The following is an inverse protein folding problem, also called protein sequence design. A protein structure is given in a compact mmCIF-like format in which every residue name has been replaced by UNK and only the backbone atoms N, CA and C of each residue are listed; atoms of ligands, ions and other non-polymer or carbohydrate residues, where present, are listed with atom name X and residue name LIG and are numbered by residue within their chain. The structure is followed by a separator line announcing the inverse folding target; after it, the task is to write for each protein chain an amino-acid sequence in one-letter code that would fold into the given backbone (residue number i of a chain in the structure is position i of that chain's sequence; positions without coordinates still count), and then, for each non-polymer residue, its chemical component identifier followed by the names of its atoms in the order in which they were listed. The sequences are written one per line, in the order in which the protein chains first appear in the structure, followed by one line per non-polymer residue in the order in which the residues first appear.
data_IF_900713017837
#
_entry.id   IF_900713017837
#
_cell.length_a   1.000
_cell.length_b   1.000
_cell.length_c   1.000
_cell.angle_alpha   90.00
_cell.angle_beta   90.00
_cell.angle_gamma   90.00
#
_symmetry.space_group_name_H-M   'P 1'
#
loop_
_entity.id
_entity.type
_entity.pdbx_description
1 polymer ?
#
# COMPACT_ATOMS: atom_id res chain seq x y z
N UNK A 1 15.71 -5.75 -16.45
CA UNK A 1 15.75 -6.66 -15.55
C UNK A 1 15.70 -5.83 -14.13
N UNK A 2 14.43 -5.45 -13.70
CA UNK A 2 14.07 -5.60 -12.26
C UNK A 2 14.50 -6.13 -11.45
N UNK A 3 15.51 -6.79 -10.64
CA UNK A 3 15.66 -7.34 -9.76
C UNK A 3 14.25 -7.11 -8.62
N UNK A 4 14.05 -8.72 -7.85
CA UNK A 4 12.61 -9.06 -7.43
C UNK A 4 13.40 -7.84 -6.20
N UNK A 5 12.71 -6.83 -5.91
CA UNK A 5 12.79 -6.21 -4.58
C UNK A 5 12.17 -7.48 -4.01
N UNK A 6 13.12 -7.99 -2.53
CA UNK A 6 12.96 -8.86 -1.73
C UNK A 6 11.73 -8.42 -0.87
N UNK A 7 10.51 -8.99 -1.14
CA UNK A 7 8.95 -8.85 -0.90
C UNK A 7 9.50 -8.97 0.80
N UNK A 8 9.78 -9.74 0.85
CA UNK A 8 10.05 -9.66 2.33
C UNK A 8 10.45 -8.30 3.57
N UNK A 9 11.79 -8.36 2.89
CA UNK A 9 12.28 -6.69 3.27
C UNK A 9 11.49 -5.54 3.23
N UNK A 10 10.89 -5.55 2.23
CA UNK A 10 10.20 -4.45 1.69
C UNK A 10 8.71 -4.17 2.94
N UNK A 11 8.03 -5.44 3.05
CA UNK A 11 7.14 -6.17 4.26
C UNK A 11 7.54 -5.59 5.78
N UNK A 12 8.88 -5.60 5.74
CA UNK A 12 9.09 -5.44 7.54
C UNK A 12 9.07 -3.85 7.34
N UNK A 13 9.91 -3.04 6.49
CA UNK A 13 9.71 -1.84 6.27
C UNK A 13 8.40 -1.23 6.31
N UNK A 14 7.57 -1.41 5.56
CA UNK A 14 6.15 -1.41 5.44
C UNK A 14 5.69 -1.04 6.80
N UNK A 15 5.55 -2.58 7.48
CA UNK A 15 5.45 -3.09 8.89
C UNK A 15 5.88 -1.28 9.73
N UNK A 16 7.02 -1.56 9.97
CA UNK A 16 7.99 -0.18 11.07
C UNK A 16 6.73 0.87 10.84
N UNK A 17 6.23 0.97 9.74
CA UNK A 17 5.49 2.72 9.32
C UNK A 17 4.25 2.19 9.41
N UNK A 18 3.30 1.27 9.35
CA UNK A 18 2.65 0.60 10.10
C UNK A 18 2.10 0.54 11.59
N UNK A 19 2.94 0.13 11.95
CA UNK A 19 3.02 0.13 13.36
C UNK A 19 3.26 1.87 14.24
N UNK A 20 3.73 2.74 13.30
CA UNK A 20 3.85 3.66 13.65
C UNK A 20 2.31 4.63 13.40
N UNK A 21 2.06 4.21 12.97
CA UNK A 21 0.42 4.87 12.30
C UNK A 21 -0.69 4.26 12.86
N UNK A 22 -0.23 3.13 13.29
CA UNK A 22 -1.80 2.63 14.74
C UNK A 22 -1.01 3.57 15.92
N UNK A 23 -0.52 4.03 16.41
CA UNK A 23 0.09 4.85 17.32
C UNK A 23 -0.86 5.85 17.20
N UNK A 24 -0.94 6.43 15.92
CA UNK A 24 -1.66 8.08 15.98
C UNK A 24 -3.22 7.88 15.74
N UNK A 25 -3.43 7.04 16.04
CA UNK A 25 -5.22 6.22 16.13
C UNK A 25 -5.91 6.93 16.90
N UNK A 26 -5.25 7.08 18.02
CA UNK A 26 -5.48 8.03 19.25
C UNK A 26 -5.70 8.99 19.30
N UNK A 27 -5.06 9.61 18.40
CA UNK A 27 -5.35 11.60 18.25
C UNK A 27 -6.54 11.94 17.02
N UNK A 28 -5.62 11.03 16.31
CA UNK A 28 -6.35 11.20 14.98
C UNK A 28 -7.05 10.04 13.99
N UNK A 29 -8.36 10.34 12.87
CA UNK A 29 -8.57 9.67 12.04
C UNK A 29 -7.80 8.84 11.43
N UNK A 30 -8.14 7.24 10.79
CA UNK A 30 -7.51 6.57 9.68
C UNK A 30 -7.60 6.74 8.69
N UNK A 31 -8.61 7.56 7.94
CA UNK A 31 -8.71 8.67 6.58
C UNK A 31 -7.46 9.51 6.78
N UNK A 32 -7.30 10.22 8.11
CA UNK A 32 -6.28 11.31 7.87
C UNK A 32 -5.13 11.03 7.86
N UNK A 33 -4.73 9.91 8.51
CA UNK A 33 -3.60 8.79 8.61
C UNK A 33 -3.36 8.68 7.59
N UNK A 34 -3.97 7.49 6.80
CA UNK A 34 -3.79 7.25 5.37
C UNK A 34 -3.11 8.44 4.46
N UNK A 35 -3.98 9.95 4.80
CA UNK A 35 -3.27 10.57 3.65
C UNK A 35 -1.61 10.96 4.16
N UNK A 36 -1.95 11.10 5.29
CA UNK A 36 -0.16 11.09 6.04
C UNK A 36 0.29 10.18 5.33
N UNK A 37 0.17 9.24 4.92
CA UNK A 37 1.10 7.95 4.72
C UNK A 37 0.96 8.41 3.47
N UNK A 38 0.40 8.80 2.68
CA UNK A 38 0.56 8.96 0.79
C UNK A 38 1.24 10.77 0.83
N UNK A 39 1.47 11.16 1.84
CA UNK A 39 2.00 12.41 1.55
C UNK A 39 3.09 12.40 2.30
N UNK A 40 3.54 11.55 2.91
CA UNK A 40 4.77 11.16 3.78
C UNK A 40 5.40 10.36 2.39
N UNK A 41 5.40 9.48 1.94
CA UNK A 41 5.43 8.71 0.99
C UNK A 41 5.72 9.28 -0.50
N UNK A 42 5.42 10.31 -0.50
CA UNK A 42 5.73 11.17 -1.98
C UNK A 42 6.59 12.51 -1.71
N UNK A 43 7.12 12.69 -0.70
CA UNK A 43 7.50 13.48 -0.40
C UNK A 43 9.27 12.77 0.27
N UNK A 44 9.36 11.59 0.32
CA UNK A 44 10.02 10.58 0.42
C UNK A 44 10.72 9.98 -1.09
N UNK A 45 10.08 9.89 -2.18
CA UNK A 45 9.77 9.83 -3.12
C UNK A 45 10.68 10.74 -3.74
N UNK A 46 10.25 12.60 -3.57
CA UNK A 46 10.91 13.22 -4.30
C UNK A 46 12.35 13.28 -3.67
N UNK A 47 12.52 13.20 -2.24
CA UNK A 47 14.09 13.40 -1.93
C UNK A 47 14.75 12.25 -2.92
N UNK A 48 14.09 11.11 -2.82
CA UNK A 48 15.03 9.58 -3.95
C UNK A 48 15.27 10.36 -4.98
N UNK A 49 14.47 11.31 -5.49
CA UNK A 49 14.87 11.66 -6.52
C UNK A 49 15.76 12.73 -7.10
N UNK A 50 15.76 13.82 -6.24
CA UNK A 50 16.42 14.91 -6.10
C UNK A 50 17.81 14.26 -5.51
N UNK A 51 17.98 12.81 -4.95
CA UNK A 51 19.60 13.14 -4.25
C UNK A 51 20.01 12.23 -5.26
N UNK A 52 19.33 11.58 -6.24
CA UNK A 52 20.05 10.99 -7.33
C UNK A 52 20.44 12.10 -8.79
N UNK A 53 20.05 13.45 -8.42
CA UNK A 53 20.43 14.42 -9.84
C UNK A 53 21.59 15.10 -9.53
N UNK A 54 22.52 15.37 -10.20
CA UNK A 54 23.62 15.82 -10.24
C UNK A 54 23.45 17.69 -10.26
N UNK A 55 22.65 17.91 -11.06
CA UNK A 55 22.08 18.83 -11.43
C UNK A 55 20.67 19.72 -12.02
N UNK A 56 19.93 20.35 -12.09
CA UNK A 56 18.85 21.37 -12.01
C UNK A 56 18.32 20.62 -13.35
N UNK A 57 18.86 20.17 -14.25
CA UNK A 57 18.48 19.88 -15.96
C UNK A 57 18.43 18.31 -16.07
N UNK A 58 18.95 17.63 -15.30
CA UNK A 58 18.98 16.48 -14.76
C UNK A 58 17.43 15.99 -13.94
N UNK A 59 17.46 17.04 -13.01
CA UNK A 59 16.72 17.29 -11.76
C UNK A 59 15.20 16.56 -12.93
N UNK A 60 15.01 18.28 -13.89
CA UNK A 60 13.75 18.50 -14.88
C UNK A 60 13.44 17.17 -16.06
N UNK A 61 14.41 16.44 -16.15
CA UNK A 61 14.51 15.14 -17.01
C UNK A 61 13.86 14.08 -15.98
N UNK A 62 14.27 14.12 -14.89
CA UNK A 62 13.89 12.82 -13.78
C UNK A 62 11.80 12.89 -13.36
N UNK A 63 11.87 14.23 -13.47
CA UNK A 63 10.52 14.14 -12.93
C UNK A 63 9.73 13.78 -13.37
N UNK A 64 9.48 13.59 -14.67
CA UNK A 64 8.46 13.23 -15.43
C UNK A 64 8.35 11.35 -15.35
N UNK A 65 9.39 10.43 -15.17
CA UNK A 65 10.13 9.21 -15.23
C UNK A 65 9.90 9.24 -13.53
N UNK A 66 10.05 9.96 -12.57
CA UNK A 66 9.76 9.73 -11.45
C UNK A 66 7.72 9.73 -11.18
N UNK A 67 7.37 10.65 -11.63
CA UNK A 67 5.99 10.52 -11.75
C UNK A 67 5.42 9.21 -11.98
N UNK A 68 5.66 8.73 -13.56
CA UNK A 68 5.04 7.52 -13.87
C UNK A 68 5.59 6.82 -12.86
N UNK A 69 6.59 6.45 -12.99
CA UNK A 69 8.07 5.35 -11.95
C UNK A 69 6.33 5.22 -10.55
N UNK A 70 6.57 6.33 -9.63
CA UNK A 70 5.96 6.20 -8.38
C UNK A 70 4.45 5.74 -8.62
N UNK A 71 3.86 6.49 -9.39
CA UNK A 71 2.51 6.53 -9.41
C UNK A 71 1.58 4.76 -10.15
N UNK A 72 2.84 4.35 -11.00
CA UNK A 72 2.38 2.99 -11.20
C UNK A 72 2.55 1.82 -10.32
N UNK A 73 3.32 2.17 -9.42
CA UNK A 73 3.80 1.08 -8.44
C UNK A 73 2.96 1.51 -7.22
N UNK A 74 2.22 2.85 -7.15
CA UNK A 74 1.39 3.02 -5.95
C UNK A 74 -0.05 2.29 -6.14
N UNK A 75 -0.73 2.18 -7.55
CA UNK A 75 -1.48 1.84 -7.88
C UNK A 75 -1.14 0.01 -7.80
N UNK A 76 0.15 -0.40 -8.18
CA UNK A 76 -0.20 -1.78 -8.21
C UNK A 76 -0.23 -2.49 -6.98
N UNK A 77 0.51 -1.79 -5.96
CA UNK A 77 0.45 -2.07 -4.62
C UNK A 77 -0.68 -1.71 -3.97
N UNK A 78 -1.81 -0.99 -4.21
CA UNK A 78 -3.35 -0.76 -4.11
C UNK A 78 -3.56 -1.85 -4.51
N UNK A 79 -3.75 -1.87 -5.61
CA UNK A 79 -5.06 -2.81 -6.39
C UNK A 79 -4.84 -4.53 -5.66
N UNK A 80 -3.34 -5.11 -5.63
CA UNK A 80 -3.23 -6.55 -4.90
C UNK A 80 -3.60 -6.22 -3.29
N UNK A 81 -3.10 -5.34 -2.91
CA UNK A 81 -3.99 -4.93 -1.49
C UNK A 81 -5.93 -4.80 -1.43
N UNK A 82 -6.51 -4.46 -2.13
CA UNK A 82 -7.71 -4.03 -2.14
C UNK A 82 -8.10 -5.59 -2.58
N UNK A 83 -7.70 -6.17 -3.54
CA UNK A 83 -8.20 -7.88 -4.19
C UNK A 83 -7.92 -8.82 -3.14
N UNK A 84 -6.73 -8.53 -1.93
CA UNK A 84 -6.22 -9.59 -0.87
C UNK A 84 -7.96 -9.40 -0.13
N UNK A 85 -7.82 -7.78 0.37
CA UNK A 85 -9.30 -7.89 1.02
C UNK A 85 -10.75 -8.49 0.27
N UNK A 86 -10.93 -8.16 -1.10
CA UNK A 86 -11.93 -8.71 -1.48
C UNK A 86 -11.79 -10.42 -1.68
N UNK A 87 -10.71 -10.67 -1.71
CA UNK A 87 -11.29 -12.18 -1.22
C UNK A 87 -11.47 -12.70 0.14
N UNK A 88 -11.25 -12.16 0.95
CA UNK A 88 -11.63 -12.75 2.63
C UNK A 88 -13.10 -12.66 2.31
N UNK A 89 -13.97 -11.46 1.52
CA UNK A 89 -15.28 -11.67 1.28
C UNK A 89 -15.98 -12.49 0.38
N UNK A 90 -15.13 -13.35 -0.23
CA UNK A 90 -15.39 -14.52 -1.42
C UNK A 90 -15.51 -15.95 -0.50
N UNK A 91 -14.27 -15.45 0.59
CA UNK A 91 -13.74 -17.08 0.91
C UNK A 91 -14.85 -16.91 2.34
N UNK A 92 -15.53 -16.39 2.81
CA UNK A 92 -16.51 -15.92 3.75
C UNK A 92 -18.17 -15.95 3.30
N UNK A 93 -18.33 -16.38 2.95
CA UNK A 93 -20.10 -16.84 2.60
C UNK A 93 -20.70 -16.74 3.77
N UNK A 94 -21.29 -15.55 4.34
CA UNK A 94 -21.84 -15.21 5.39
C UNK A 94 -23.01 -16.22 5.96
N UNK A 95 -23.40 -17.19 5.48
CA UNK A 95 -23.75 -18.39 5.34
C UNK A 95 -23.98 -19.74 5.42
N UNK A 96 -22.57 -19.91 5.53
CA UNK A 96 -22.16 -21.71 4.97
C UNK A 96 -22.52 -22.53 6.47
N UNK A 97 -22.36 -21.85 7.79
CA UNK A 97 -23.03 -22.89 8.97
C UNK A 97 -24.37 -22.36 9.18
N UNK A 98 -24.97 -21.49 8.58
CA UNK A 98 -27.07 -21.98 8.24
C UNK A 98 -27.37 -22.55 7.51
N UNK A 99 -26.73 -23.13 6.70
CA UNK A 99 -27.26 -24.07 5.28
C UNK A 99 -27.16 -25.68 6.32
N UNK A 100 -26.59 -25.86 7.23
CA UNK A 100 -25.96 -27.22 7.39
C UNK A 100 -27.18 -27.56 8.53
N UNK A 101 -28.03 -26.36 9.45
CA UNK A 101 -29.13 -27.13 10.12
C UNK A 101 -30.77 -27.21 9.86
N UNK A 102 -30.66 -26.37 8.39
CA UNK A 102 -32.08 -27.12 7.82
C UNK A 102 -32.16 -28.22 7.52
N UNK A 103 -30.79 -28.90 6.85
CA UNK A 103 -30.81 -30.41 5.84
C UNK A 103 -31.61 -31.27 6.47
N UNK A 104 -31.14 -31.04 8.46
CA UNK A 104 -31.56 -31.86 9.77
C UNK A 104 -32.74 -32.21 10.12
N UNK A 105 -33.88 -31.56 9.28
CA UNK A 105 -35.44 -32.06 9.59
C UNK A 105 -36.27 -31.99 8.77
N UNK A 106 -35.74 -32.33 7.74
CA UNK A 106 -37.00 -33.78 6.56
C UNK A 106 -36.42 -34.99 6.50
#
# INVERSE_FOLDING_TARGET
MSTPVDDQALREIADKFISLANEQTETTTPDMIGLGFMFGASRYAAFVVASQCEDLDVYNLNIDEALDFYTKQFRSMMSQNLDQYKSQFVEKPRYEHLVKDVTKKT
#
